data_IF_640512064495
#
_entry.id   IF_640512064495
#
_cell.length_a   1.000
_cell.length_b   1.000
_cell.length_c   1.000
_cell.angle_alpha   90.00
_cell.angle_beta   90.00
_cell.angle_gamma   90.00
#
_symmetry.space_group_name_H-M   'P 1'
#
loop_
_entity.id
_entity.type
_entity.pdbx_description
1 polymer ?
#
# COMPACT_ATOMS: atom_id res chain seq x y z
N UNK A 1 -3.38 32.06 -3.90
CA UNK A 1 -2.50 30.70 -4.50
C UNK A 1 -3.23 30.47 -5.25
N UNK A 2 -3.47 30.15 -6.17
CA UNK A 2 -4.05 28.94 -7.34
C UNK A 2 -4.45 27.62 -6.75
N UNK A 3 -5.96 27.10 -6.58
CA UNK A 3 -6.04 26.13 -6.17
C UNK A 3 -7.05 25.55 -7.63
N UNK A 4 -6.14 24.50 -7.75
CA UNK A 4 -6.91 23.27 -9.07
C UNK A 4 -7.95 22.07 -8.49
N UNK A 5 -9.16 22.14 -8.74
CA UNK A 5 -9.65 20.83 -8.24
C UNK A 5 -9.47 19.86 -9.21
N UNK A 6 -9.52 18.55 -8.67
CA UNK A 6 -8.99 17.47 -9.15
C UNK A 6 -10.33 16.14 -8.74
N UNK A 7 -10.93 15.45 -9.81
CA UNK A 7 -12.33 14.27 -9.28
C UNK A 7 -11.44 13.40 -8.72
N UNK A 8 -12.17 12.61 -7.87
CA UNK A 8 -11.94 11.05 -7.46
C UNK A 8 -12.93 10.21 -8.67
N UNK A 9 -12.16 9.71 -9.44
CA UNK A 9 -12.66 8.76 -10.53
C UNK A 9 -12.64 7.35 -10.26
N UNK A 10 -12.23 7.05 -9.20
CA UNK A 10 -12.24 5.88 -8.75
C UNK A 10 -11.93 5.45 -6.98
N UNK A 11 -12.15 4.21 -6.94
CA UNK A 11 -11.51 3.87 -5.49
C UNK A 11 -10.95 2.57 -5.16
N UNK A 12 -9.87 2.69 -4.40
CA UNK A 12 -9.26 1.21 -3.99
C UNK A 12 -10.43 0.42 -3.08
N UNK A 13 -10.61 -0.81 -3.13
CA UNK A 13 -11.06 -1.87 -2.33
C UNK A 13 -9.98 -2.75 -1.58
N UNK A 14 -9.43 -3.05 -0.61
CA UNK A 14 -8.39 -3.57 -0.50
C UNK A 14 -8.58 -4.73 1.01
N UNK A 15 -7.90 -5.03 1.46
CA UNK A 15 -6.97 -5.94 2.86
C UNK A 15 -7.56 -4.84 3.99
N UNK A 16 -6.71 -3.92 3.49
CA UNK A 16 -6.66 -2.99 4.61
C UNK A 16 -7.55 -1.90 4.95
N UNK A 17 -8.04 -2.30 6.04
CA UNK A 17 -9.23 -1.36 7.17
C UNK A 17 -8.50 -0.41 7.11
N UNK A 18 -7.18 -0.03 7.78
CA UNK A 18 -6.64 0.81 8.15
C UNK A 18 -5.35 0.79 7.75
N UNK A 19 -4.13 2.65 7.96
CA UNK A 19 -3.04 2.81 7.46
C UNK A 19 -2.00 1.66 7.82
N UNK A 20 -2.25 0.91 9.32
CA UNK A 20 -1.09 0.21 10.16
C UNK A 20 -1.05 -1.03 9.32
N UNK A 21 -0.34 -1.53 9.09
CA UNK A 21 0.33 -2.42 8.11
C UNK A 21 0.53 -2.59 6.66
N UNK A 22 -0.06 -1.58 6.33
CA UNK A 22 0.19 -1.13 4.66
C UNK A 22 1.57 -1.23 4.29
N UNK A 23 2.41 -2.64 3.38
CA UNK A 23 3.54 -2.03 2.55
C UNK A 23 3.79 -0.50 2.07
N UNK A 24 5.30 -0.28 2.33
CA UNK A 24 6.11 0.98 2.42
C UNK A 24 6.23 1.47 0.78
N UNK A 25 5.78 0.24 0.14
CA UNK A 25 5.30 0.56 -1.23
C UNK A 25 5.01 -0.08 -2.42
N UNK A 26 4.20 -0.15 -3.32
CA UNK A 26 3.79 -0.67 -3.99
C UNK A 26 4.81 -1.88 -4.86
N UNK A 27 4.21 -3.37 -4.46
CA UNK A 27 4.79 -4.45 -5.66
C UNK A 27 5.86 -4.95 -4.03
N UNK A 28 5.43 -4.56 -2.84
CA UNK A 28 6.89 -5.35 -1.92
C UNK A 28 6.23 -6.69 -1.35
N UNK A 29 4.89 -6.23 -1.74
CA UNK A 29 4.05 -7.73 -1.30
C UNK A 29 3.10 -8.34 -2.35
N UNK A 30 3.48 -8.87 -3.71
CA UNK A 30 3.22 -9.77 -5.01
C UNK A 30 2.41 -9.74 -4.29
N UNK A 31 1.63 -10.95 -3.50
CA UNK A 31 0.52 -11.97 -3.46
C UNK A 31 -0.55 -10.27 -2.59
N UNK A 32 -0.74 -10.00 -2.53
CA UNK A 32 -1.62 -8.70 -1.99
C UNK A 32 -2.62 -8.97 -3.42
N UNK A 33 -3.74 -8.52 -3.14
CA UNK A 33 -4.86 -8.58 -4.27
C UNK A 33 -5.90 -7.90 -3.67
N UNK A 34 -5.90 -6.86 -4.60
CA UNK A 34 -7.16 -5.64 -4.39
C UNK A 34 -7.73 -5.13 -5.63
N UNK A 35 -8.84 -4.69 -5.90
CA UNK A 35 -9.86 -3.89 -7.13
C UNK A 35 -10.38 -2.74 -6.81
N UNK A 36 -9.97 -2.12 -7.87
CA UNK A 36 -10.50 -0.69 -8.44
C UNK A 36 -11.65 -0.38 -8.91
N UNK A 37 -12.48 0.17 -8.11
CA UNK A 37 -14.20 0.43 -8.42
C UNK A 37 -14.09 1.86 -8.98
N UNK A 38 -14.84 2.27 -10.20
CA UNK A 38 -15.46 3.15 -10.58
C UNK A 38 -15.88 4.44 -9.69
N UNK A 39 -15.83 5.33 -9.47
CA UNK A 39 -17.16 5.84 -9.86
C UNK A 39 -18.44 5.97 -10.77
N UNK A 40 -19.86 5.94 -10.25
CA UNK A 40 -20.36 5.72 -10.88
C UNK A 40 -20.14 6.56 -12.47
N UNK A 41 -20.30 8.44 -12.37
CA UNK A 41 -19.44 8.72 -13.55
C UNK A 41 -18.50 8.18 -14.68
N UNK A 42 -18.05 7.31 -14.06
CA UNK A 42 -16.53 6.89 -14.93
C UNK A 42 -16.81 5.39 -15.36
N UNK A 43 -17.75 5.05 -15.09
CA UNK A 43 -17.88 3.68 -15.53
C UNK A 43 -18.11 2.86 -17.01
N UNK A 44 -17.83 4.19 -17.96
CA UNK A 44 -18.01 3.93 -19.72
C UNK A 44 -16.69 2.66 -20.00
N UNK A 45 -16.92 1.67 -20.33
CA UNK A 45 -16.23 0.67 -20.66
C UNK A 45 -15.11 1.07 -21.55
N UNK A 46 -15.52 1.98 -22.68
CA UNK A 46 -14.36 2.53 -23.58
C UNK A 46 -13.30 3.16 -23.17
N UNK A 47 -13.57 3.82 -21.86
CA UNK A 47 -12.13 4.39 -20.99
C UNK A 47 -11.06 3.40 -20.92
N UNK A 48 -11.59 2.16 -20.84
CA UNK A 48 -10.41 1.42 -20.54
C UNK A 48 -10.11 0.36 -21.43
N UNK A 49 -10.87 0.60 -22.69
CA UNK A 49 -10.51 -0.37 -23.96
C UNK A 49 -9.21 -0.57 -23.96
N UNK A 50 -8.19 -1.51 -24.27
CA UNK A 50 -7.03 -1.58 -23.87
C UNK A 50 -5.98 -1.91 -23.11
N UNK A 51 -6.25 -1.32 -22.22
CA UNK A 51 -5.67 -1.44 -20.77
C UNK A 51 -5.28 -2.39 -20.79
N UNK A 52 -5.38 -3.38 -21.05
CA UNK A 52 -5.35 -5.12 -20.88
C UNK A 52 -4.19 -5.96 -21.47
N UNK A 53 -3.44 -4.66 -22.65
CA UNK A 53 -2.12 -5.28 -22.80
C UNK A 53 -1.16 -4.45 -22.28
N UNK A 54 -1.64 -4.00 -21.14
CA UNK A 54 -0.02 -3.37 -19.90
C UNK A 54 -0.40 -4.42 -18.80
N UNK A 55 0.84 -4.79 -18.29
CA UNK A 55 0.95 -5.30 -17.24
C UNK A 55 1.15 -4.67 -15.80
N UNK A 56 1.58 -3.43 -15.76
CA UNK A 56 1.02 -2.14 -14.60
C UNK A 56 0.21 -1.21 -15.29
N UNK A 57 -0.03 -0.65 -14.31
CA UNK A 57 -0.51 0.47 -13.97
C UNK A 57 0.27 1.66 -13.07
N UNK A 58 0.39 2.95 -13.45
CA UNK A 58 0.49 4.63 -12.25
C UNK A 58 -1.59 4.47 -12.03
N UNK A 59 -0.71 4.71 -10.62
CA UNK A 59 -2.15 5.20 -9.90
C UNK A 59 -1.64 6.44 -8.87
N UNK A 60 -2.21 7.39 -9.68
CA UNK A 60 -2.07 8.87 -8.36
C UNK A 60 -3.30 8.91 -7.62
N UNK A 61 -3.24 8.79 -6.16
CA UNK A 61 -3.97 9.00 -5.19
C UNK A 61 -3.85 9.63 -3.99
N UNK A 62 -5.30 9.43 -3.01
CA UNK A 62 -4.72 10.52 -2.22
C UNK A 62 -4.50 9.97 -0.48
N UNK A 63 -3.39 10.73 0.02
CA UNK A 63 -3.15 10.13 1.21
C UNK A 63 -4.33 10.15 2.18
N UNK A 64 -5.43 9.99 2.36
CA UNK A 64 -7.06 10.87 3.04
C UNK A 64 -6.86 10.93 4.65
N UNK A 65 -6.44 9.73 4.74
CA UNK A 65 -6.01 9.67 6.47
C UNK A 65 -4.29 10.61 6.84
N UNK A 66 -4.03 11.40 5.83
CA UNK A 66 -2.60 12.22 6.24
C UNK A 66 -3.24 14.01 5.86
N UNK A 67 -4.38 14.22 5.36
CA UNK A 67 -4.64 15.44 5.32
C UNK A 67 -5.16 16.06 6.14
N UNK A 68 -3.74 17.38 6.66
CA UNK A 68 -3.69 18.49 7.61
C UNK A 68 -3.82 19.98 6.95
N UNK A 69 -4.11 20.83 8.08
CA UNK A 69 -4.16 22.01 7.67
C UNK A 69 -2.34 22.19 7.88
N UNK A 70 -2.27 23.03 7.05
CA UNK A 70 -0.22 23.68 6.81
C UNK A 70 0.03 22.44 6.08
N UNK A 71 1.52 23.08 5.85
CA UNK A 71 2.24 21.76 5.39
C UNK A 71 3.73 22.15 6.76
N UNK A 72 4.87 21.25 6.40
CA UNK A 72 6.19 21.74 6.91
C UNK A 72 7.26 20.96 5.80
N UNK A 73 8.02 22.37 5.63
CA UNK A 73 9.02 21.90 5.06
C UNK A 73 9.84 20.77 4.81
N UNK A 74 9.90 20.04 6.27
CA UNK A 74 11.24 18.74 6.34
C UNK A 74 10.10 18.28 7.45
N UNK A 75 10.35 16.14 7.24
CA UNK A 75 9.78 15.59 7.75
C UNK A 75 10.95 14.66 8.29
N UNK A 76 10.73 13.27 9.39
CA UNK A 76 11.66 12.82 9.59
C UNK A 76 11.11 11.51 9.45
N UNK A 77 11.91 10.63 8.14
CA UNK A 77 11.49 9.25 7.44
C UNK A 77 12.07 8.10 8.76
N UNK A 78 11.24 7.51 8.75
CA UNK A 78 11.28 6.26 9.60
C UNK A 78 12.23 5.48 9.41
N UNK A 79 13.34 5.27 8.14
CA UNK A 79 13.84 4.52 7.60
C UNK A 79 15.61 5.31 7.93
N UNK A 80 15.71 6.59 8.47
CA UNK A 80 16.45 6.97 9.34
C UNK A 80 16.35 7.55 10.55
N UNK A 81 15.94 6.61 10.88
CA UNK A 81 15.88 6.60 12.51
C UNK A 81 14.80 7.36 13.36
N UNK A 82 13.82 8.52 12.44
CA UNK A 82 13.36 9.40 12.82
C UNK A 82 13.67 10.82 13.41
N UNK A 83 14.70 10.42 13.59
CA UNK A 83 15.83 11.88 14.11
C UNK A 83 16.60 12.54 13.10
N UNK A 84 16.82 12.07 11.44
CA UNK A 84 17.02 13.20 10.57
C UNK A 84 16.00 13.63 10.20
N UNK A 85 16.25 15.14 9.75
CA UNK A 85 14.95 15.73 8.99
C UNK A 85 15.68 15.63 7.52
N UNK A 86 14.19 15.75 6.78
CA UNK A 86 14.70 15.46 5.34
C UNK A 86 13.92 16.43 4.37
N UNK A 87 14.49 17.09 3.40
CA UNK A 87 13.40 17.89 2.67
C UNK A 87 12.03 17.02 2.11
N UNK A 88 10.55 17.36 2.55
CA UNK A 88 9.55 16.85 2.25
C UNK A 88 9.48 16.61 0.76
N UNK A 89 9.95 16.95 -0.29
CA UNK A 89 10.23 16.72 -1.90
C UNK A 89 11.19 15.85 -1.82
N UNK A 90 12.51 15.65 -1.00
CA UNK A 90 13.02 14.48 -0.89
C UNK A 90 12.84 13.47 -0.44
N UNK A 91 11.24 12.86 0.02
CA UNK A 91 10.82 11.83 0.09
C UNK A 91 9.20 11.99 0.03
N UNK A 92 9.31 10.40 0.08
CA UNK A 92 7.71 9.53 -0.06
C UNK A 92 6.64 10.38 0.84
N UNK A 93 6.40 11.36 2.09
CA UNK A 93 5.94 11.11 2.87
C UNK A 93 4.48 12.09 2.50
N UNK A 94 3.41 11.38 3.21
CA UNK A 94 2.34 11.88 2.92
C UNK A 94 1.86 13.15 3.12
N UNK A 95 2.81 13.71 4.35
CA UNK A 95 2.56 15.09 4.82
C UNK A 95 3.35 16.05 3.98
N UNK A 96 2.69 16.86 2.43
CA UNK A 96 3.46 16.94 1.56
C UNK A 96 2.42 18.25 1.43
N UNK A 97 2.50 19.81 0.81
CA UNK A 97 1.10 20.12 0.11
C UNK A 97 0.14 19.81 -0.31
N UNK A 98 0.20 18.77 -1.57
CA UNK A 98 -0.83 18.21 -2.03
C UNK A 98 -0.75 16.72 -1.18
N UNK A 99 -1.23 16.29 -0.82
CA UNK A 99 -1.32 14.93 -0.73
C UNK A 99 -1.55 13.84 -1.27
N UNK A 100 -0.80 14.05 -2.49
CA UNK A 100 -0.57 12.94 -3.34
C UNK A 100 -0.08 11.80 -3.60
N UNK A 101 -0.48 10.62 -3.45
CA UNK A 101 0.66 9.48 -3.52
C UNK A 101 1.14 8.77 -5.22
N UNK A 102 1.77 8.01 -5.52
CA UNK A 102 1.76 7.48 -7.06
C UNK A 102 2.45 6.35 -6.80
N UNK A 103 1.56 4.91 -6.84
CA UNK A 103 2.24 3.59 -6.90
C UNK A 103 1.91 2.79 -8.31
N UNK A 104 2.99 2.08 -8.53
CA UNK A 104 2.99 1.13 -10.04
C UNK A 104 2.25 0.15 -9.28
N UNK A 105 1.46 -0.53 -10.21
CA UNK A 105 0.86 -1.31 -9.53
C UNK A 105 0.79 -2.28 -10.31
N UNK A 106 0.32 -4.52 -10.03
CA UNK A 106 0.44 -4.76 -11.50
C UNK A 106 -0.99 -5.09 -11.73
N UNK A 107 -1.53 -4.59 -13.39
CA UNK A 107 -2.62 -5.28 -13.13
C UNK A 107 -3.07 -6.94 -13.20
N UNK A 108 -3.98 -7.27 -13.09
CA UNK A 108 -4.18 -9.33 -13.01
C UNK A 108 -4.92 -8.93 -13.83
N UNK A 109 -6.47 -8.54 -14.14
CA UNK A 109 -7.20 -8.64 -14.77
C UNK A 109 -8.59 -7.21 -15.04
N UNK A 110 -9.06 -7.61 -16.21
CA UNK A 110 -10.42 -6.54 -15.68
C UNK A 110 -11.79 -7.31 -16.10
N UNK A 111 -13.29 -7.30 -14.84
CA UNK A 111 -13.83 -7.70 -15.26
C UNK A 111 -15.09 -6.93 -14.80
N UNK A 112 -16.25 -7.64 -15.97
CA UNK A 112 -17.85 -6.85 -16.07
C UNK A 112 -18.15 -7.38 -14.91
N UNK A 113 -18.72 -6.58 -13.93
CA UNK A 113 -19.55 -6.91 -12.42
C UNK A 113 -20.63 -6.28 -12.75
N UNK A 114 -22.09 -6.93 -12.33
CA UNK A 114 -23.63 -6.17 -12.18
C UNK A 114 -23.36 -5.00 -11.39
N UNK A 115 -22.79 -4.86 -10.36
CA UNK A 115 -22.83 -4.15 -9.39
C UNK A 115 -21.95 -2.46 -9.65
N UNK A 116 -20.89 -2.71 -9.87
CA UNK A 116 -19.88 -1.40 -9.98
C UNK A 116 -19.58 -1.50 -11.74
N UNK A 117 -20.22 -2.19 -13.01
CA UNK A 117 -19.33 -2.01 -14.34
C UNK A 117 -18.33 -2.56 -14.13
N UNK A 118 -17.68 -2.11 -14.64
CA UNK A 118 -16.00 -2.88 -15.01
C UNK A 118 -15.29 -2.13 -13.72
N UNK A 119 -14.19 -3.43 -13.56
CA UNK A 119 -13.28 -3.49 -12.48
C UNK A 119 -12.05 -3.73 -12.73
N UNK A 120 -11.47 -2.85 -12.02
CA UNK A 120 -9.67 -3.98 -12.27
C UNK A 120 -9.18 -4.05 -11.03
N UNK A 121 -9.18 -5.85 -11.41
CA UNK A 121 -7.88 -6.24 -10.26
C UNK A 121 -6.58 -5.96 -10.48
N UNK A 122 -6.07 -6.14 -9.29
CA UNK A 122 -4.37 -5.26 -9.18
C UNK A 122 -3.77 -6.16 -7.72
N UNK A 123 -2.56 -6.18 -8.19
CA UNK A 123 -1.71 -6.82 -7.51
C UNK A 123 -0.66 -5.97 -6.63
N UNK A 124 -0.47 -6.46 -5.34
CA UNK A 124 0.97 -5.41 -5.00
C UNK A 124 0.41 -3.80 -4.39
N UNK A 125 -0.54 -3.58 -3.98
CA UNK A 125 -0.76 -2.63 -3.86
C UNK A 125 -0.71 -2.01 -2.32
N UNK A 126 -0.49 -0.87 -2.18
CA UNK A 126 0.00 -0.21 -1.00
C UNK A 126 -0.61 1.11 -0.25
N UNK A 127 -2.41 0.60 -0.61
CA UNK A 127 -3.34 1.86 -0.35
C UNK A 127 -4.27 0.74 0.46
N UNK A 128 -4.59 1.92 1.21
CA UNK A 128 -5.96 1.23 2.42
C UNK A 128 -7.45 1.49 1.58
N UNK A 129 -8.08 0.47 2.12
CA UNK A 129 -9.65 0.26 1.11
C UNK A 129 -10.49 1.73 1.64
N UNK A 130 -11.17 2.10 0.50
CA UNK A 130 -11.62 3.41 0.16
C UNK A 130 -10.69 4.33 -0.14
N UNK A 131 -9.12 4.22 -0.57
CA UNK A 131 -8.74 4.97 -0.70
C UNK A 131 -9.04 5.86 -2.28
N UNK A 132 -8.78 7.32 -2.43
CA UNK A 132 -9.71 7.92 -3.65
C UNK A 132 -8.29 7.63 -4.52
N UNK A 133 -8.64 7.47 -5.72
CA UNK A 133 -7.92 7.73 -6.81
C UNK A 133 -8.27 8.63 -7.97
N UNK A 134 -7.34 9.45 -8.45
CA UNK A 134 -7.70 10.76 -9.42
C UNK A 134 -7.39 10.41 -10.79
N UNK A 135 -6.47 9.36 -11.17
CA UNK A 135 -6.23 8.80 -12.10
C UNK A 135 -5.40 7.69 -12.27
N UNK A 136 -5.22 7.37 -13.87
CA UNK A 136 -4.56 5.78 -14.02
C UNK A 136 -4.24 6.48 -15.79
N UNK A 137 -2.82 5.59 -15.03
CA UNK A 137 -1.92 5.60 -16.39
C UNK A 137 -1.26 4.63 -16.86
N UNK A 138 -1.10 3.50 -17.76
CA UNK A 138 -0.41 2.94 -18.01
C UNK A 138 0.91 2.81 -17.86
N UNK A 139 1.78 1.74 -17.52
CA UNK A 139 3.01 2.02 -17.17
C UNK A 139 3.88 1.57 -18.73
N UNK A 140 4.72 2.07 -18.96
CA UNK A 140 5.97 1.99 -20.11
C UNK A 140 6.91 2.12 -19.98
N UNK A 141 7.18 0.75 -20.22
CA UNK A 141 8.71 0.25 -19.75
C UNK A 141 10.06 1.60 -20.34
N UNK A 142 9.80 1.77 -21.65
CA UNK A 142 11.30 2.40 -22.14
C UNK A 142 10.88 4.19 -21.98
N UNK A 143 9.92 4.62 -21.13
CA UNK A 143 9.74 5.83 -20.96
C UNK A 143 10.04 6.15 -18.80
N UNK A 144 9.48 5.09 -18.47
CA UNK A 144 9.22 4.67 -16.40
C UNK A 144 10.50 4.10 -16.29
N UNK A 145 10.93 3.24 -16.69
CA UNK A 145 12.25 2.45 -15.84
C UNK A 145 13.75 3.36 -16.26
N UNK A 146 14.31 3.95 -15.31
CA UNK A 146 15.52 4.32 -15.48
C UNK A 146 16.77 3.22 -14.86
N UNK A 147 17.58 2.36 -15.25
CA UNK A 147 18.04 1.79 -15.01
C UNK A 147 19.33 2.18 -14.07
N UNK A 148 19.68 3.06 -14.39
CA UNK A 148 20.72 4.08 -13.92
C UNK A 148 20.33 4.75 -13.14
N UNK A 149 19.20 4.76 -12.25
CA UNK A 149 18.49 5.90 -11.03
C UNK A 149 19.00 5.34 -10.03
N UNK A 150 19.91 5.96 -8.97
CA UNK A 150 20.14 6.33 -7.60
C UNK A 150 18.66 6.61 -7.18
N UNK A 151 18.99 5.94 -5.53
CA UNK A 151 17.96 6.15 -4.56
C UNK A 151 17.83 6.99 -3.76
N UNK A 152 19.06 7.25 -3.81
CA UNK A 152 19.63 8.57 -2.25
C UNK A 152 19.79 7.96 -1.29
N UNK A 153 18.78 8.21 -0.13
CA UNK A 153 18.74 7.51 1.43
C UNK A 153 18.35 5.97 1.42
N UNK A 154 17.51 5.77 0.00
CA UNK A 154 17.00 4.57 0.08
C UNK A 154 18.25 3.85 0.11
N UNK A 155 19.60 3.67 -0.33
CA UNK A 155 20.25 2.98 -1.18
C UNK A 155 20.66 2.48 -0.03
N UNK A 156 21.15 3.29 0.97
CA UNK A 156 21.70 2.63 2.36
C UNK A 156 20.77 1.90 3.32
N UNK A 157 19.63 2.45 3.16
CA UNK A 157 18.07 1.35 4.38
C UNK A 157 17.81 0.26 3.97
N UNK A 158 18.39 -1.20 3.56
CA UNK A 158 18.22 -2.14 2.93
C UNK A 158 16.90 -2.55 3.54
N UNK A 159 15.76 -3.12 2.88
CA UNK A 159 14.62 -3.89 3.25
C UNK A 159 14.94 -5.42 4.19
N UNK A 160 14.40 -4.54 5.27
CA UNK A 160 15.49 -6.06 6.28
C UNK A 160 13.47 -6.83 6.43
N UNK A 161 13.91 -7.93 6.40
CA UNK A 161 12.79 -8.60 5.65
C UNK A 161 12.53 -9.71 8.04
N UNK A 162 11.52 -9.89 8.42
CA UNK A 162 11.44 -10.30 9.38
C UNK A 162 10.81 -11.15 9.20
N UNK A 163 11.78 -12.77 9.80
CA UNK A 163 11.42 -14.34 9.78
C UNK A 163 10.03 -14.33 10.74
N UNK A 164 9.00 -14.75 9.46
CA UNK A 164 7.31 -14.94 9.98
C UNK A 164 7.21 -16.63 10.70
N UNK A 165 7.22 -16.82 12.13
CA UNK A 165 6.12 -17.79 12.73
C UNK A 165 5.08 -17.28 12.69
N UNK A 166 4.30 -18.30 12.02
CA UNK A 166 2.49 -18.77 11.51
C UNK A 166 2.35 -19.72 12.33
N UNK A 167 2.00 -20.02 13.47
CA UNK A 167 1.63 -21.57 14.13
C UNK A 167 0.97 -21.67 12.57
N UNK A 168 0.98 -23.06 11.95
CA UNK A 168 -0.42 -23.45 10.94
C UNK A 168 -1.72 -23.55 11.56
N UNK A 169 -2.17 -23.95 12.54
CA UNK A 169 -3.58 -23.69 13.25
C UNK A 169 -4.52 -22.42 13.28
N UNK A 170 -3.29 -21.25 13.32
CA UNK A 170 -3.62 -19.81 13.32
C UNK A 170 -3.63 -19.43 11.77
N UNK A 171 -2.81 -20.43 10.94
CA UNK A 171 -2.78 -20.06 9.35
C UNK A 171 -3.93 -19.96 9.15
N UNK A 172 -4.51 -21.32 9.25
CA UNK A 172 -5.81 -21.90 8.92
C UNK A 172 -7.49 -21.30 8.62
N UNK A 173 -6.95 -20.34 10.07
CA UNK A 173 -8.38 -19.38 10.23
C UNK A 173 -8.59 -18.35 9.15
N UNK A 174 -7.29 -18.04 8.33
CA UNK A 174 -7.69 -17.14 7.22
C UNK A 174 -8.05 -17.65 6.41
N UNK A 175 -8.35 -17.09 5.10
CA UNK A 175 -8.86 -17.76 3.81
C UNK A 175 -7.42 -17.86 3.31
N UNK A 176 -7.55 -18.71 2.30
CA UNK A 176 -6.28 -19.80 1.91
C UNK A 176 -5.46 -18.39 0.50
N UNK A 177 -6.16 -17.88 0.04
CA UNK A 177 -6.41 -16.78 -1.09
C UNK A 177 -5.58 -15.61 0.05
N UNK A 178 -5.68 -15.60 1.29
CA UNK A 178 -5.43 -14.26 2.16
C UNK A 178 -3.86 -14.48 2.48
N UNK A 179 -3.64 -16.08 3.22
CA UNK A 179 -2.48 -16.39 3.91
C UNK A 179 -1.16 -16.32 3.41
N UNK A 180 -0.85 -15.92 2.17
CA UNK A 180 0.40 -15.63 1.28
C UNK A 180 0.75 -14.03 1.54
N UNK A 181 -0.54 -13.14 1.67
CA UNK A 181 -0.31 -11.89 1.63
C UNK A 181 0.00 -11.50 2.81
N UNK A 182 -0.80 -12.56 3.95
CA UNK A 182 -0.23 -12.08 5.26
C UNK A 182 1.18 -11.88 5.85
N UNK A 183 1.08 -13.49 5.48
CA UNK A 183 2.86 -13.49 5.44
C UNK A 183 3.41 -12.88 5.54
N UNK A 184 3.47 -12.39 3.80
CA UNK A 184 4.20 -11.12 3.19
C UNK A 184 4.49 -9.71 4.09
N UNK A 185 3.03 -9.41 4.57
CA UNK A 185 2.72 -7.73 5.19
C UNK A 185 3.47 -8.22 6.37
N UNK A 186 3.31 -9.05 6.92
CA UNK A 186 4.10 -9.09 8.53
C UNK A 186 5.56 -9.37 8.23
N UNK A 187 5.93 -10.11 7.42
CA UNK A 187 7.57 -9.98 7.35
C UNK A 187 8.26 -8.87 6.65
N UNK A 188 7.59 -7.66 6.29
CA UNK A 188 7.69 -5.72 6.13
C UNK A 188 7.95 -5.37 7.46
N UNK A 189 7.98 -6.12 8.58
CA UNK A 189 7.66 -5.33 9.74
C UNK A 189 6.66 -4.08 9.98
N UNK A 190 5.56 -4.91 10.06
CA UNK A 190 4.56 -3.42 10.21
C UNK A 190 4.23 -2.46 11.65
N UNK A 191 5.25 -2.75 12.75
CA UNK A 191 5.40 -1.66 13.80
C UNK A 191 5.70 -0.85 13.33
N UNK A 192 5.73 0.23 14.41
CA UNK A 192 5.88 1.48 13.98
C UNK A 192 7.79 1.74 14.48
N UNK A 193 8.57 2.60 13.73
CA UNK A 193 9.85 2.28 13.61
C UNK A 193 10.71 2.67 14.91
N UNK A 194 9.28 3.28 16.10
CA UNK A 194 10.15 3.59 17.40
C UNK A 194 9.62 2.80 17.93
N UNK A 195 9.07 1.97 18.02
CA UNK A 195 8.51 0.72 19.13
C UNK A 195 8.97 -0.16 18.53
N UNK A 196 9.79 -0.79 19.53
CA UNK A 196 10.74 -1.92 19.50
C UNK A 196 10.66 -2.91 20.98
N UNK A 197 9.53 -3.04 21.66
CA UNK A 197 9.52 -3.66 22.83
C UNK A 197 9.36 -4.84 22.59
N UNK A 198 10.10 -5.89 23.00
CA UNK A 198 9.87 -7.50 22.65
C UNK A 198 8.63 -8.10 23.47
N UNK A 199 8.19 -7.71 24.42
CA UNK A 199 7.31 -8.28 25.34
C UNK A 199 5.96 -7.48 24.69
N UNK A 200 5.94 -6.71 23.63
CA UNK A 200 4.80 -5.94 23.39
C UNK A 200 3.64 -7.07 22.10
N UNK A 201 2.68 -6.78 22.38
CA UNK A 201 1.32 -7.41 21.61
C UNK A 201 1.18 -5.81 20.58
N UNK A 202 1.40 -6.18 19.17
CA UNK A 202 0.41 -5.77 18.58
C UNK A 202 -0.61 -6.52 17.62
N UNK A 203 -1.28 -5.40 17.08
CA UNK A 203 -2.51 -6.34 15.83
C UNK A 203 -2.36 -5.40 14.75
N UNK A 204 -2.34 -6.69 13.99
CA UNK A 204 -2.90 -6.27 12.33
C UNK A 204 -4.21 -6.20 11.71
N UNK A 205 -4.91 -4.85 11.61
CA UNK A 205 -6.04 -5.54 10.88
C UNK A 205 -5.75 -5.71 9.36
N UNK A 206 -6.35 -7.17 8.85
CA UNK A 206 -5.90 -7.20 7.69
C UNK A 206 -6.93 -8.73 7.33
N UNK A 207 -7.84 -8.41 5.82
CA UNK A 207 -8.62 -9.21 5.26
C UNK A 207 -10.20 -9.75 6.58
N UNK A 208 -10.41 -8.58 7.14
CA UNK A 208 -11.31 -8.84 8.30
C UNK A 208 -11.11 -9.69 9.49
N UNK A 209 -9.90 -9.69 9.82
CA UNK A 209 -9.03 -10.28 10.64
C UNK A 209 -8.02 -9.56 11.51
N UNK A 210 -8.18 -9.34 12.93
CA UNK A 210 -7.21 -8.94 14.02
C UNK A 210 -6.35 -10.13 14.24
N UNK A 211 -4.97 -9.72 13.43
CA UNK A 211 -3.64 -10.59 13.54
C UNK A 211 -2.52 -10.01 14.61
N UNK A 212 -2.73 -11.08 16.07
CA UNK A 212 -1.76 -10.63 16.97
C UNK A 212 -0.48 -10.97 16.78
N UNK A 213 0.41 -10.08 17.16
CA UNK A 213 2.45 -10.92 17.48
C UNK A 213 2.89 -10.17 18.02
N UNK A 214 3.76 -10.84 18.41
CA UNK A 214 5.33 -10.34 19.05
C UNK A 214 6.29 -10.39 18.11
N UNK A 215 7.32 -9.66 18.36
CA UNK A 215 8.91 -9.64 17.97
C UNK A 215 9.54 -9.55 18.62
N UNK A 216 10.45 -10.60 18.58
CA UNK A 216 11.80 -10.47 19.38
C UNK A 216 13.23 -11.12 18.23
N UNK A 217 13.86 -9.80 18.62
CA UNK A 217 15.16 -9.82 17.25
C UNK A 217 14.80 -9.65 16.29
N UNK A 218 15.14 -10.90 15.06
CA UNK A 218 14.46 -10.85 13.65
C UNK A 218 13.45 -11.87 13.73
N UNK A 219 12.79 -12.40 14.45
CA UNK A 219 11.39 -13.15 14.08
C UNK A 219 10.38 -12.69 15.05
N UNK A 220 9.44 -12.59 13.45
CA UNK A 220 7.71 -11.95 14.29
C UNK A 220 6.84 -13.30 14.86
N UNK A 221 6.45 -13.73 16.07
CA UNK A 221 5.44 -14.48 16.03
C UNK A 221 4.22 -14.12 16.24
N UNK A 222 3.62 -14.61 15.44
CA UNK A 222 1.92 -14.67 15.90
C UNK A 222 1.47 -15.60 16.55
N UNK A 223 0.58 -15.02 17.60
CA UNK A 223 0.13 -15.17 18.76
C UNK A 223 -1.79 -15.78 18.99
N UNK A 224 -2.30 -14.60 18.36
CA UNK A 224 -3.96 -15.32 18.02
C UNK A 224 -4.11 -14.90 16.62
N UNK A 225 -5.24 -15.07 16.22
CA UNK A 225 -5.84 -14.41 15.06
C UNK A 225 -7.67 -14.64 15.50
N UNK A 226 -8.12 -13.58 15.42
CA UNK A 226 -9.65 -12.91 15.96
C UNK A 226 -9.99 -12.45 14.19
N UNK A 227 -11.30 -13.04 14.01
CA UNK A 227 -12.42 -12.62 12.83
C UNK A 227 -12.87 -11.49 13.45
N UNK A 228 -13.02 -10.32 13.08
CA UNK A 228 -13.76 -8.71 13.22
C UNK A 228 -15.30 -8.67 13.02
#
# INVERSE_FOLDING_TARGET
MDTVSIQVIARMRSDFATKFGIPRQSGLVESLRSTIVFEPEFRNPDALRGIEDFSHLWIIWQFSEAVRQGWSPTVRPPRLGGNTRMGVFATRSPFRPNNLGLSSIRLLGVEQTREFGTVLHVGGADLMDGTPIFDIKPYIPYGDCHTDATGGFTDTAGDFLLNVSFPPALLSLLPEDKRDAAIGVLSHDPRPSYQRSPERVYGLSFAGYDIRFTVKENVLTVREVLKK
#
